data_IF_419236921388
#
_entry.id   IF_419236921388
#
_cell.length_a   1.000
_cell.length_b   1.000
_cell.length_c   1.000
_cell.angle_alpha   90.00
_cell.angle_beta   90.00
_cell.angle_gamma   90.00
#
_symmetry.space_group_name_H-M   'P 1'
#
loop_
_entity.id
_entity.type
_entity.pdbx_description
1 polymer ?
#
# COMPACT_ATOMS: atom_id res chain seq x y z
N UNK A 1 -3.87 0.36 -1.93
CA UNK A 1 -2.58 0.79 -2.80
C UNK A 1 -1.86 0.13 -1.77
N UNK A 2 -1.29 -0.42 -2.61
CA UNK A 2 0.47 -1.29 -1.45
C UNK A 2 1.26 -0.98 -1.57
N UNK A 3 2.05 -1.41 -0.47
CA UNK A 3 3.61 -0.98 -0.57
C UNK A 3 4.52 -1.97 -2.34
N UNK A 4 5.55 -1.44 -2.82
CA UNK A 4 5.91 -0.05 -2.75
C UNK A 4 5.12 1.05 -3.43
N UNK A 5 4.06 1.17 -4.39
CA UNK A 5 3.44 2.05 -4.47
C UNK A 5 2.90 3.00 -3.87
N UNK A 6 2.58 2.76 -3.00
CA UNK A 6 2.19 3.62 -1.42
C UNK A 6 3.12 5.26 -1.27
N UNK A 7 4.95 4.81 -1.89
CA UNK A 7 5.75 5.44 -1.64
C UNK A 7 5.93 6.59 -2.07
N UNK A 8 5.61 6.39 -3.23
CA UNK A 8 5.71 6.98 -4.44
C UNK A 8 5.03 8.33 -4.57
N UNK A 9 4.00 7.82 -3.89
CA UNK A 9 2.37 8.22 -4.34
C UNK A 9 2.31 9.50 -3.47
N UNK A 10 2.97 8.96 -1.80
CA UNK A 10 2.39 9.80 -0.76
C UNK A 10 4.08 10.57 -1.25
N UNK A 11 5.17 10.60 -1.56
CA UNK A 11 6.08 11.58 -1.89
C UNK A 11 5.12 12.46 -3.04
N UNK A 12 4.63 12.24 -3.95
CA UNK A 12 3.69 13.20 -4.68
C UNK A 12 2.84 13.98 -4.08
N UNK A 13 1.95 13.38 -3.53
CA UNK A 13 1.24 13.91 -2.85
C UNK A 13 1.54 15.51 -1.84
N UNK A 14 2.46 15.09 -0.95
CA UNK A 14 2.92 15.53 -0.03
C UNK A 14 3.47 17.23 -0.42
N UNK A 15 4.06 17.08 -2.19
CA UNK A 15 4.69 17.74 -2.84
C UNK A 15 3.38 18.58 -2.98
N UNK A 16 2.28 18.16 -3.77
CA UNK A 16 1.40 18.97 -4.67
C UNK A 16 0.57 19.31 -3.30
N UNK A 17 0.13 18.94 -1.68
CA UNK A 17 -0.93 19.33 -1.11
C UNK A 17 -0.31 19.82 0.40
N UNK A 18 0.87 19.71 0.44
CA UNK A 18 1.34 20.36 1.94
C UNK A 18 1.69 21.69 1.65
N UNK A 19 1.05 22.45 2.66
CA UNK A 19 0.90 24.27 2.24
C UNK A 19 -0.12 24.36 1.80
N UNK A 20 -1.16 23.95 1.09
CA UNK A 20 -2.30 24.34 0.19
C UNK A 20 -3.10 24.78 1.09
N UNK A 21 -4.47 25.46 1.25
CA UNK A 21 -5.86 25.14 1.62
C UNK A 21 -6.65 24.78 0.86
N UNK A 22 -7.28 24.40 1.52
CA UNK A 22 -8.65 23.46 0.94
C UNK A 22 -9.59 24.49 1.17
N UNK A 23 -10.10 24.75 -0.62
CA UNK A 23 -11.48 25.33 -0.79
C UNK A 23 -12.56 24.69 -0.93
N UNK A 24 -12.47 23.78 -1.34
CA UNK A 24 -13.80 22.96 -1.53
C UNK A 24 -13.65 21.45 -1.06
N UNK A 25 -14.51 20.92 -0.50
CA UNK A 25 -14.68 19.12 -0.50
C UNK A 25 -15.98 18.81 -1.09
N UNK A 26 -15.34 17.79 -2.22
CA UNK A 26 -16.88 17.46 -3.26
C UNK A 26 -16.91 15.53 -2.54
N UNK A 27 -18.43 15.27 -2.75
CA UNK A 27 -18.51 13.59 -2.78
C UNK A 27 -19.11 13.59 -3.86
N UNK A 28 -19.09 12.28 -4.72
CA UNK A 28 -19.51 11.86 -5.58
C UNK A 28 -19.62 10.09 -5.10
N UNK A 29 -20.89 9.63 -5.37
CA UNK A 29 -20.81 8.52 -5.43
C UNK A 29 -21.22 7.68 -6.86
N UNK A 30 -20.63 6.47 -6.98
CA UNK A 30 -20.71 5.56 -7.97
C UNK A 30 -22.31 4.70 -7.86
N UNK A 31 -23.04 5.02 -8.37
CA UNK A 31 -23.95 4.01 -8.63
C UNK A 31 -24.84 4.26 -7.09
N UNK A 32 -26.22 4.18 -7.18
CA UNK A 32 -27.27 4.10 -6.14
C UNK A 32 -27.78 3.11 -5.55
N UNK A 33 -26.32 2.41 -5.18
CA UNK A 33 -26.65 1.48 -4.00
C UNK A 33 -26.38 1.56 -2.55
N UNK A 34 -27.51 0.73 -1.88
CA UNK A 34 -27.05 1.15 -0.21
C UNK A 34 -26.22 1.11 0.35
N UNK A 35 -24.84 1.66 0.05
CA UNK A 35 -24.10 2.27 1.29
C UNK A 35 -24.41 3.84 2.04
N UNK A 36 -24.91 3.62 2.73
CA UNK A 36 -25.23 4.72 4.28
C UNK A 36 -23.51 4.85 4.22
N UNK A 37 -23.48 5.83 3.41
CA UNK A 37 -22.37 7.37 4.02
C UNK A 37 -23.15 7.73 5.15
N UNK A 38 -22.88 7.80 6.46
CA UNK A 38 -23.04 8.85 7.42
C UNK A 38 -22.78 9.86 7.19
N UNK A 39 -24.02 10.45 7.09
CA UNK A 39 -24.29 11.72 6.22
C UNK A 39 -23.55 12.70 7.73
N UNK A 40 -23.36 12.83 8.52
CA UNK A 40 -22.43 13.00 10.02
C UNK A 40 -20.93 13.19 9.30
N UNK A 41 -20.59 11.90 8.56
CA UNK A 41 -19.08 11.92 8.37
C UNK A 41 -18.75 12.85 7.42
N UNK A 42 -19.81 13.17 6.04
CA UNK A 42 -19.58 14.03 4.94
C UNK A 42 -19.67 15.30 5.44
N UNK A 43 -20.55 15.97 6.46
CA UNK A 43 -20.30 17.14 7.09
C UNK A 43 -19.19 17.50 7.94
N UNK A 44 -18.74 16.56 8.19
CA UNK A 44 -17.13 16.63 8.95
C UNK A 44 -15.98 16.96 8.21
N UNK A 45 -16.17 16.27 7.13
CA UNK A 45 -15.47 16.63 5.65
C UNK A 45 -15.52 18.33 5.49
N UNK A 46 -16.29 18.90 5.77
CA UNK A 46 -16.37 20.11 5.18
C UNK A 46 -16.16 21.02 6.39
N UNK A 47 -16.06 20.57 7.57
CA UNK A 47 -14.67 21.65 8.55
C UNK A 47 -13.33 21.75 7.73
N UNK A 48 -13.09 20.40 6.81
CA UNK A 48 -11.53 20.66 6.57
C UNK A 48 -11.64 22.13 5.22
N UNK A 49 -12.40 22.78 5.17
CA UNK A 49 -12.32 23.56 3.92
C UNK A 49 -12.18 24.84 4.91
N UNK A 50 -11.39 25.99 4.29
CA UNK A 50 -10.52 26.84 4.56
C UNK A 50 -9.11 26.43 5.53
N UNK A 51 -9.26 25.27 6.04
CA UNK A 51 -7.91 24.75 6.89
C UNK A 51 -6.76 24.57 5.52
N UNK A 52 -5.54 24.73 6.19
CA UNK A 52 -4.26 24.23 5.83
C UNK A 52 -3.87 22.61 5.72
N UNK A 53 -3.24 22.02 5.09
CA UNK A 53 -2.77 21.08 4.64
C UNK A 53 -1.42 20.98 5.55
N UNK A 54 -1.28 20.42 6.58
CA UNK A 54 -0.04 20.32 7.07
C UNK A 54 1.19 19.07 7.51
N UNK A 55 0.18 17.54 6.84
CA UNK A 55 0.68 16.46 6.37
C UNK A 55 0.22 16.09 5.57
N UNK A 56 0.37 15.18 4.80
CA UNK A 56 -0.53 14.09 3.82
C UNK A 56 0.47 13.23 3.52
N UNK A 57 -0.43 12.05 3.18
CA UNK A 57 0.32 10.85 2.14
C UNK A 57 -0.98 10.07 2.11
N UNK A 58 -0.70 8.97 1.19
CA UNK A 58 -1.21 8.35 0.45
C UNK A 58 -2.66 7.79 1.11
N UNK A 59 -2.86 7.51 2.60
CA UNK A 59 -3.66 7.01 3.13
C UNK A 59 -4.30 8.37 4.54
N UNK A 60 -3.65 9.40 4.19
CA UNK A 60 -3.88 10.83 5.46
C UNK A 60 -3.86 12.23 4.92
N UNK A 61 -4.80 13.17 5.20
CA UNK A 61 -4.44 14.62 5.10
C UNK A 61 -4.69 14.85 6.69
N UNK A 62 -3.49 15.48 7.29
CA UNK A 62 -3.68 16.43 8.60
C UNK A 62 -4.04 17.93 8.18
N UNK A 63 -4.82 18.89 8.62
CA UNK A 63 -5.34 19.91 8.75
C UNK A 63 -4.01 21.05 9.53
N UNK A 64 -3.83 22.12 9.46
CA UNK A 64 -3.27 23.10 11.25
C UNK A 64 -4.21 23.38 12.32
N UNK A 65 -5.74 22.91 12.01
CA UNK A 65 -6.66 23.00 12.90
C UNK A 65 -6.60 21.48 13.52
N UNK A 66 -5.83 20.62 13.65
CA UNK A 66 -5.88 19.33 14.04
C UNK A 66 -6.48 18.31 13.41
N UNK A 67 -7.28 18.56 12.57
CA UNK A 67 -8.73 17.73 11.90
C UNK A 67 -7.78 16.64 10.71
N UNK A 68 -7.74 15.16 11.47
CA UNK A 68 -6.92 14.42 10.46
C UNK A 68 -8.31 14.03 9.47
N UNK A 69 -7.68 13.73 8.42
CA UNK A 69 -8.65 12.44 7.40
C UNK A 69 -7.80 11.53 7.21
N UNK A 70 -8.62 10.14 7.72
CA UNK A 70 -8.09 8.33 6.88
C UNK A 70 -8.46 8.00 6.27
N UNK A 71 -8.08 7.70 4.96
CA UNK A 71 -8.77 6.67 3.76
C UNK A 71 -8.20 5.11 4.36
N UNK A 72 -9.19 4.55 4.20
CA UNK A 72 -9.27 3.17 4.60
C UNK A 72 -9.39 2.58 3.56
N UNK A 73 -8.51 2.05 2.65
CA UNK A 73 -9.04 1.47 1.15
C UNK A 73 -8.17 0.49 1.12
N UNK A 74 -8.69 -0.68 0.44
CA UNK A 74 -7.87 -1.86 -0.05
C UNK A 74 -8.17 -2.06 -1.10
N UNK A 75 -8.60 -1.63 -1.88
CA UNK A 75 -8.70 -1.46 -3.69
C UNK A 75 -9.52 0.13 -4.21
N UNK A 76 -8.59 1.27 -3.44
CA UNK A 76 -8.85 2.59 -3.66
C UNK A 76 -8.00 2.85 -4.75
N UNK A 77 -7.57 4.28 -5.10
CA UNK A 77 -6.52 5.10 -5.94
C UNK A 77 -7.19 6.51 -5.58
N UNK A 78 -5.39 6.95 -5.79
CA UNK A 78 -6.00 9.10 -5.46
C UNK A 78 -5.16 8.86 -7.01
N UNK A 79 -5.72 10.25 -6.96
CA UNK A 79 -5.39 10.88 -8.25
C UNK A 79 -5.16 12.78 -8.12
N UNK A 80 -4.60 12.99 -8.91
CA UNK A 80 -4.11 14.43 -8.82
C UNK A 80 -4.61 15.20 -10.26
N UNK A 81 -5.07 15.97 -10.51
CA UNK A 81 -5.21 16.98 -11.90
C UNK A 81 -5.49 18.30 -11.50
N UNK A 82 -5.47 19.14 -12.58
CA UNK A 82 -5.81 20.23 -12.47
C UNK A 82 -7.36 21.06 -12.35
N UNK A 83 -7.29 21.95 -11.36
CA UNK A 83 -8.77 22.72 -10.74
C UNK A 83 -9.58 22.86 -12.00
N UNK A 84 -9.24 23.16 -13.09
CA UNK A 84 -9.97 23.83 -14.43
C UNK A 84 -10.17 22.63 -15.57
N UNK A 85 -9.77 21.38 -15.01
CA UNK A 85 -9.85 20.15 -15.70
C UNK A 85 -10.76 19.10 -15.32
N UNK A 86 -11.66 18.86 -16.27
CA UNK A 86 -13.04 17.58 -15.52
C UNK A 86 -11.73 16.31 -14.67
N UNK A 87 -12.17 15.74 -13.75
CA UNK A 87 -11.88 14.90 -12.62
C UNK A 87 -11.58 13.56 -13.62
N UNK A 88 -10.61 13.07 -13.50
CA UNK A 88 -10.38 12.28 -14.60
C UNK A 88 -11.63 10.96 -14.33
N UNK A 89 -11.56 10.28 -15.78
CA UNK A 89 -12.94 9.19 -15.42
C UNK A 89 -11.82 7.96 -14.89
N UNK A 90 -12.87 7.28 -14.13
CA UNK A 90 -12.83 6.43 -13.63
C UNK A 90 -13.44 5.06 -14.28
N UNK A 91 -12.41 4.48 -15.58
CA UNK A 91 -12.40 3.72 -16.06
C UNK A 91 -13.25 2.43 -15.46
N UNK A 92 -13.51 1.82 -14.38
CA UNK A 92 -14.15 1.03 -13.43
C UNK A 92 -14.84 1.35 -12.45
N UNK A 93 -16.01 1.70 -12.74
CA UNK A 93 -16.94 1.20 -11.30
C UNK A 93 -17.27 -0.11 -11.51
N UNK A 94 -16.73 -0.08 -9.92
CA UNK A 94 -16.71 -1.73 -9.13
C UNK A 94 -18.59 -1.61 -9.39
N UNK A 95 -18.42 -2.40 -9.60
CA UNK A 95 -20.40 -3.68 -9.69
C UNK A 95 -20.83 -3.43 -8.12
N UNK A 96 -19.88 -3.14 -7.15
CA UNK A 96 -20.43 -3.22 -6.07
C UNK A 96 -20.53 -1.57 -5.55
N UNK A 97 -20.79 -0.79 -6.08
CA UNK A 97 -20.84 0.70 -5.74
C UNK A 97 -19.39 1.17 -5.07
N UNK A 98 -18.93 2.59 -4.49
CA UNK A 98 -18.17 3.26 -4.17
C UNK A 98 -18.23 4.84 -4.62
N UNK A 99 -17.63 5.63 -4.04
CA UNK A 99 -17.43 6.95 -3.99
C UNK A 99 -16.20 7.55 -4.03
N UNK A 100 -15.88 9.06 -4.49
CA UNK A 100 -14.73 9.38 -4.23
C UNK A 100 -14.91 10.80 -3.42
N UNK A 101 -13.84 11.26 -2.69
CA UNK A 101 -13.65 12.37 -1.84
C UNK A 101 -12.49 12.90 -2.67
N UNK A 102 -13.10 14.26 -3.04
CA UNK A 102 -12.05 15.47 -3.49
C UNK A 102 -11.94 16.31 -3.19
N UNK A 103 -10.78 16.70 -2.65
CA UNK A 103 -10.45 18.02 -1.84
C UNK A 103 -9.97 18.97 -3.33
N UNK A 104 -10.35 20.69 -3.28
CA UNK A 104 -10.33 21.42 -4.04
C UNK A 104 -9.15 22.19 -3.08
N UNK A 105 -7.84 22.80 -4.08
CA UNK A 105 -6.82 23.28 -3.57
C UNK A 105 -7.09 24.45 -4.97
N UNK A 106 -6.26 25.84 -4.63
CA UNK A 106 -6.33 26.79 -6.02
C UNK A 106 -6.02 26.13 -7.14
N UNK A 107 -4.86 25.59 -7.58
CA UNK A 107 -4.38 24.91 -8.77
C UNK A 107 -4.51 23.62 -9.25
N UNK A 108 -5.18 22.94 -8.12
CA UNK A 108 -5.53 21.42 -8.09
C UNK A 108 -6.77 21.14 -7.56
N UNK A 109 -6.54 19.72 -7.79
CA UNK A 109 -7.88 18.52 -7.19
C UNK A 109 -7.02 17.30 -6.42
N UNK A 110 -7.56 17.26 -5.34
CA UNK A 110 -6.97 15.44 -5.05
C UNK A 110 -8.14 14.94 -4.72
N UNK A 111 -8.25 13.73 -5.52
CA UNK A 111 -9.28 13.24 -5.63
C UNK A 111 -9.01 11.41 -5.30
N UNK A 112 -9.48 11.15 -3.99
CA UNK A 112 -9.64 9.99 -3.19
C UNK A 112 -10.70 8.73 -3.59
N UNK A 113 -9.52 7.93 -4.49
CA UNK A 113 -11.16 6.77 -4.94
C UNK A 113 -11.51 5.86 -3.91
N UNK A 114 -12.67 5.49 -3.47
CA UNK A 114 -13.05 4.81 -2.35
C UNK A 114 -13.61 3.15 -3.30
N UNK A 115 -13.31 2.32 -3.52
CA UNK A 115 -14.44 1.23 -4.33
C UNK A 115 -14.38 0.37 -3.23
N UNK A 116 -15.52 -0.34 -3.05
CA UNK A 116 -16.25 -1.32 -2.55
C UNK A 116 -16.44 -1.44 -1.10
N UNK A 117 -16.54 -2.11 -0.04
CA UNK A 117 -17.09 -3.18 0.66
C UNK A 117 -16.24 -2.67 2.25
N UNK A 118 -14.81 -2.30 2.18
CA UNK A 118 -14.24 -2.45 2.80
C UNK A 118 -13.31 -0.96 2.78
N UNK A 119 -13.94 0.25 1.91
CA UNK A 119 -13.33 1.50 1.96
C UNK A 119 -14.30 2.38 2.81
N UNK A 120 -13.48 3.10 3.94
CA UNK A 120 -13.92 4.27 4.63
C UNK A 120 -13.17 4.97 4.57
N UNK A 121 -13.77 6.60 5.41
CA UNK A 121 -12.63 7.60 5.79
C UNK A 121 -13.30 7.56 7.05
N UNK A 122 -12.15 8.23 8.09
CA UNK A 122 -12.27 8.38 9.64
C UNK A 122 -11.62 9.58 9.79
N UNK A 123 -12.19 10.61 10.39
CA UNK A 123 -12.03 11.68 10.77
C UNK A 123 -11.78 11.96 12.32
N UNK A 124 -10.48 12.40 12.65
CA UNK A 124 -10.27 12.58 13.83
C UNK A 124 -9.97 13.87 14.10
N UNK A 125 -9.53 14.14 15.69
CA UNK A 125 -9.40 15.98 16.06
C UNK A 125 -8.72 15.21 16.98
N UNK A 126 -7.49 15.73 17.35
CA UNK A 126 -6.77 16.10 17.94
C UNK A 126 -5.46 15.16 17.90
N UNK A 127 -5.62 14.08 17.49
CA UNK A 127 -4.59 12.72 17.37
C UNK A 127 -3.78 12.72 16.29
N UNK A 128 -2.19 12.16 16.02
CA UNK A 128 -1.98 11.67 15.19
C UNK A 128 -2.96 11.02 14.78
N UNK A 129 -2.76 10.90 13.22
CA UNK A 129 -3.39 9.69 12.32
C UNK A 129 -2.77 8.29 12.94
N UNK A 130 -3.68 7.41 13.41
CA UNK A 130 -3.40 6.44 14.01
C UNK A 130 -2.78 5.71 13.05
N UNK A 131 -1.12 5.48 12.94
CA UNK A 131 -0.45 4.40 11.92
C UNK A 131 -1.57 3.39 11.44
N UNK A 132 -0.91 3.33 10.07
CA UNK A 132 -2.55 2.59 9.09
C UNK A 132 -1.85 0.77 9.37
N UNK A 133 -0.25 0.93 9.41
CA UNK A 133 0.44 -0.22 9.88
C UNK A 133 1.07 -0.30 10.81
N UNK A 134 1.29 -1.28 11.54
CA UNK A 134 1.76 -1.03 13.03
C UNK A 134 3.65 -0.81 13.02
N UNK A 135 4.30 -0.97 11.55
CA UNK A 135 5.10 -0.18 11.29
C UNK A 135 5.01 0.53 9.44
N UNK A 136 5.39 1.60 9.91
CA UNK A 136 5.67 2.41 9.06
C UNK A 136 7.22 2.29 8.09
N UNK A 137 6.80 1.22 7.03
CA UNK A 137 8.06 0.68 5.80
C UNK A 137 8.88 2.24 5.26
N UNK A 138 8.28 3.20 5.34
CA UNK A 138 8.99 4.41 4.75
C UNK A 138 9.52 5.53 5.34
N UNK A 139 9.49 4.99 6.64
CA UNK A 139 10.00 5.78 7.83
C UNK A 139 10.99 4.96 8.39
N UNK A 140 12.53 5.86 8.15
CA UNK A 140 13.57 4.72 8.72
C UNK A 140 13.80 4.80 10.15
N UNK A 141 13.18 5.76 10.96
CA UNK A 141 13.12 5.86 12.39
C UNK A 141 12.07 5.01 12.96
N UNK A 142 10.95 4.52 11.86
CA UNK A 142 9.74 3.39 12.55
C UNK A 142 9.82 2.22 11.93
N UNK A 143 10.62 1.85 10.77
CA UNK A 143 11.01 0.64 10.22
C UNK A 143 12.16 0.16 10.59
N UNK A 144 12.93 -0.20 11.89
CA UNK A 144 14.12 -0.72 12.42
C UNK A 144 14.07 -2.21 12.65
N UNK A 145 15.21 -3.00 12.40
CA UNK A 145 15.53 -4.50 12.67
C UNK A 145 14.91 -4.67 13.48
N UNK A 146 15.23 -3.70 15.05
CA UNK A 146 14.66 -4.10 16.43
C UNK A 146 13.23 -4.17 16.55
N UNK A 147 12.25 -3.11 15.81
CA UNK A 147 10.76 -3.13 15.88
C UNK A 147 10.23 -4.11 14.91
N UNK A 148 10.77 -4.50 13.83
CA UNK A 148 10.36 -5.52 13.09
C UNK A 148 10.83 -6.76 13.63
N UNK A 149 11.39 -7.04 14.34
CA UNK A 149 11.54 -8.29 15.12
C UNK A 149 11.05 -8.70 16.41
N UNK A 150 10.68 -7.58 17.02
CA UNK A 150 9.28 -7.71 17.94
C UNK A 150 8.28 -8.01 17.25
N UNK A 151 7.73 -7.38 15.93
CA UNK A 151 6.51 -7.15 15.85
C UNK A 151 6.69 -8.70 15.07
N UNK A 152 7.17 -9.09 14.34
CA UNK A 152 7.20 -10.78 14.18
C UNK A 152 7.14 -11.33 15.29
N UNK A 153 7.62 -11.33 16.15
CA UNK A 153 7.54 -12.35 17.60
C UNK A 153 6.22 -12.26 18.03
N UNK A 154 5.49 -10.92 17.81
CA UNK A 154 3.56 -10.73 18.49
C UNK A 154 2.76 -11.44 17.34
N UNK A 155 3.24 -11.99 16.35
CA UNK A 155 2.04 -12.81 14.91
C UNK A 155 1.93 -13.98 15.64
N UNK A 156 3.02 -14.45 16.39
CA UNK A 156 2.42 -16.35 16.90
C UNK A 156 3.49 -16.62 15.91
N UNK A 157 2.69 -18.13 15.81
CA UNK A 157 3.65 -19.24 14.83
C UNK A 157 2.69 -19.28 13.37
N UNK A 158 2.68 -17.83 12.64
CA UNK A 158 2.07 -18.18 11.63
C UNK A 158 3.51 -18.19 10.68
N UNK A 159 3.06 -18.28 8.98
CA UNK A 159 4.01 -18.05 8.20
C UNK A 159 4.47 -16.64 8.13
N UNK A 160 6.00 -16.83 7.50
CA UNK A 160 6.70 -14.85 7.04
C UNK A 160 5.60 -14.63 6.05
N UNK A 161 5.41 -15.14 4.93
CA UNK A 161 4.39 -14.77 3.82
C UNK A 161 2.85 -14.32 4.52
N UNK A 162 2.30 -15.03 5.40
CA UNK A 162 0.86 -13.92 5.75
C UNK A 162 1.37 -13.27 6.69
N UNK A 163 2.10 -13.05 7.85
CA UNK A 163 2.52 -11.93 8.62
C UNK A 163 3.04 -10.25 7.56
N UNK A 164 3.60 -10.89 6.81
CA UNK A 164 3.94 -9.64 6.08
C UNK A 164 2.91 -9.17 5.01
N UNK A 165 2.06 -9.93 4.24
CA UNK A 165 0.98 -9.62 3.32
C UNK A 165 -0.23 -8.63 3.85
N UNK A 166 -0.57 -8.20 2.66
CA UNK A 166 -1.55 -7.14 2.95
C UNK A 166 -2.73 -7.24 3.52
N UNK A 167 -2.98 -8.63 3.73
CA UNK A 167 -4.82 -9.37 4.09
C UNK A 167 -4.45 -9.47 5.53
N UNK A 168 -3.43 -9.75 6.24
CA UNK A 168 -3.34 -9.75 7.64
C UNK A 168 -2.02 -9.20 8.53
N UNK A 169 -1.32 -8.06 7.31
CA UNK A 169 0.19 -7.83 8.02
C UNK A 169 0.39 -6.51 8.93
N UNK A 170 1.34 -6.44 8.82
CA UNK A 170 1.93 -5.24 9.59
C UNK A 170 2.25 -4.17 8.75
N UNK A 171 2.40 -4.17 7.10
CA UNK A 171 2.47 -3.59 6.07
C UNK A 171 1.87 -4.22 4.94
N UNK A 172 0.94 -3.23 4.35
CA UNK A 172 0.51 -3.83 2.71
C UNK A 172 1.06 -3.91 1.89
N UNK A 173 2.43 -4.81 1.90
CA UNK A 173 3.31 -5.74 0.42
C UNK A 173 2.42 -6.58 0.25
N UNK A 174 2.54 -6.50 -1.30
CA UNK A 174 2.13 -7.36 -2.37
C UNK A 174 2.66 -8.36 -2.17
N UNK A 175 1.79 -9.69 -2.17
CA UNK A 175 2.25 -11.11 -2.21
C UNK A 175 3.25 -11.46 -3.17
N UNK A 176 3.61 -11.24 -4.33
CA UNK A 176 4.65 -10.99 -5.59
C UNK A 176 5.66 -10.12 -5.28
N UNK A 177 5.11 -9.19 -4.24
CA UNK A 177 6.88 -8.25 -3.55
C UNK A 177 7.65 -9.40 -2.48
N UNK A 178 6.58 -9.86 -1.70
CA UNK A 178 6.94 -10.73 -0.32
C UNK A 178 7.49 -12.21 -1.46
N UNK A 179 6.84 -12.86 -2.12
CA UNK A 179 7.95 -14.09 -3.28
C UNK A 179 8.67 -13.90 -3.46
N UNK A 180 9.42 -12.53 -4.39
CA UNK A 180 10.51 -12.36 -4.22
C UNK A 180 11.62 -11.99 -3.09
N UNK A 181 11.69 -11.20 -2.36
CA UNK A 181 12.25 -11.04 -0.90
C UNK A 181 12.77 -12.72 -0.56
N UNK A 182 11.21 -13.66 -0.54
CA UNK A 182 11.71 -14.78 -0.01
C UNK A 182 12.59 -15.65 -0.77
N UNK A 183 12.25 -15.32 -2.10
CA UNK A 183 12.83 -16.07 -2.86
C UNK A 183 14.64 -15.48 -3.10
N UNK A 184 15.15 -13.70 -2.71
CA UNK A 184 16.07 -13.60 -2.42
C UNK A 184 17.00 -13.91 -1.43
N UNK A 185 16.04 -14.12 0.07
CA UNK A 185 16.80 -14.72 0.91
C UNK A 185 16.73 -16.21 1.34
N UNK A 186 16.22 -16.59 0.24
CA UNK A 186 16.40 -18.56 0.15
C UNK A 186 15.22 -19.30 1.01
N UNK A 187 13.93 -18.44 1.54
CA UNK A 187 13.37 -18.62 2.27
C UNK A 187 12.00 -19.51 1.82
N UNK A 188 11.35 -20.22 2.09
CA UNK A 188 10.21 -20.65 1.63
C UNK A 188 8.89 -20.22 2.35
N UNK A 189 8.24 -19.41 1.39
CA UNK A 189 6.87 -18.98 1.79
C UNK A 189 6.22 -19.43 2.93
N UNK A 190 5.98 -20.36 3.04
CA UNK A 190 5.06 -21.30 4.17
C UNK A 190 5.94 -21.47 5.43
N UNK A 191 6.99 -21.18 5.13
CA UNK A 191 8.26 -21.67 6.72
C UNK A 191 7.63 -20.43 7.83
N UNK A 192 7.69 -20.55 9.25
CA UNK A 192 6.82 -20.14 10.10
C UNK A 192 8.14 -19.25 10.69
N UNK A 193 7.50 -18.18 10.95
CA UNK A 193 8.22 -16.71 11.61
C UNK A 193 9.11 -17.51 13.00
N UNK A 194 8.77 -18.43 13.68
CA UNK A 194 9.34 -19.15 14.97
C UNK A 194 10.40 -20.13 14.75
N UNK A 195 10.46 -20.25 12.99
CA UNK A 195 11.87 -21.23 12.72
C UNK A 195 12.81 -20.70 12.02
N UNK A 196 12.61 -19.28 11.97
CA UNK A 196 13.66 -18.03 11.39
C UNK A 196 14.62 -17.77 12.40
N UNK A 197 15.66 -18.12 11.86
CA UNK A 197 16.93 -17.38 12.83
C UNK A 197 16.53 -16.26 12.35
N UNK A 198 17.68 -15.20 14.09
CA UNK A 198 17.81 -13.46 13.75
C UNK A 198 18.33 -13.42 12.59
N UNK A 199 19.73 -14.14 12.27
CA UNK A 199 20.22 -13.51 10.66
C UNK A 199 19.52 -14.14 9.73
N UNK A 200 18.07 -15.04 9.59
CA UNK A 200 17.77 -15.00 8.34
C UNK A 200 16.44 -13.74 8.39
N UNK A 201 16.03 -13.14 10.16
CA UNK A 201 14.98 -12.06 10.17
C UNK A 201 15.47 -10.77 9.30
N UNK A 202 17.17 -10.95 9.89
CA UNK A 202 17.69 -9.71 9.19
C UNK A 202 17.68 -9.83 7.83
N UNK A 203 18.20 -11.04 7.51
CA UNK A 203 18.66 -11.12 6.09
C UNK A 203 17.16 -10.43 4.90
N UNK A 204 15.63 -10.97 5.28
CA UNK A 204 14.68 -10.56 5.26
C UNK A 204 14.04 -9.08 5.50
N UNK A 205 14.64 -8.16 6.75
CA UNK A 205 14.51 -6.77 6.75
C UNK A 205 15.68 -6.10 5.31
N UNK A 206 16.96 -6.34 5.89
CA UNK A 206 18.12 -5.53 4.71
C UNK A 206 17.45 -5.81 3.62
N UNK A 207 16.89 -7.17 3.06
CA UNK A 207 15.98 -6.96 1.37
C UNK A 207 15.00 -6.41 1.24
N UNK A 208 14.15 -6.17 1.91
CA UNK A 208 13.30 -5.36 2.17
C UNK A 208 13.34 -3.64 1.79
N UNK A 209 14.11 -3.13 3.06
CA UNK A 209 15.13 -2.20 3.05
C UNK A 209 15.55 -1.61 1.65
N UNK A 210 16.68 -2.33 1.09
CA UNK A 210 16.87 -2.69 -0.42
C UNK A 210 16.29 -2.15 -1.13
N UNK A 211 15.24 -3.25 -1.21
CA UNK A 211 13.85 -3.20 -2.48
C UNK A 211 13.39 -1.67 -2.30
N UNK A 212 12.91 -1.09 -1.28
CA UNK A 212 11.86 -0.07 -0.76
C UNK A 212 12.93 1.03 -1.61
N UNK A 213 14.30 1.61 -1.51
CA UNK A 213 15.23 2.06 -1.91
C UNK A 213 15.79 2.07 -3.20
N UNK A 214 16.14 0.41 -3.92
CA UNK A 214 15.62 0.67 -5.05
C UNK A 214 14.23 1.40 -5.74
N UNK A 215 13.11 0.91 -5.26
CA UNK A 215 12.22 1.38 -6.52
C UNK A 215 11.94 2.86 -6.16
N UNK A 216 12.47 4.19 -4.86
CA UNK A 216 12.63 5.11 -4.98
C UNK A 216 13.38 5.82 -6.20
N UNK A 217 14.76 4.86 -6.43
CA UNK A 217 15.31 5.27 -7.44
C UNK A 217 14.64 5.38 -9.06
N UNK A 218 13.24 4.59 -8.97
CA UNK A 218 12.82 4.22 -9.88
C UNK A 218 13.41 2.79 -10.79
N UNK A 219 13.75 1.84 -9.80
CA UNK A 219 13.71 0.80 -9.92
C UNK A 219 12.34 -0.22 -9.96
N UNK A 220 11.41 0.44 -10.69
CA UNK A 220 9.97 -0.36 -10.10
C UNK A 220 10.07 -1.58 -10.48
N UNK A 221 9.28 -2.53 -9.30
CA UNK A 221 9.42 -4.01 -8.99
C UNK A 221 7.66 -4.17 -8.96
N UNK A 222 7.17 -3.38 -9.37
CA UNK A 222 5.65 -3.82 -9.68
C UNK A 222 5.02 -2.55 -11.06
N UNK A 223 4.08 -2.55 -11.45
CA UNK A 223 3.39 -1.90 -12.52
C UNK A 223 2.47 -1.06 -11.25
N UNK A 224 1.98 0.32 -11.64
CA UNK A 224 0.87 0.96 -11.21
C UNK A 224 0.76 2.24 -11.83
N UNK A 225 -0.96 2.83 -11.28
CA UNK A 225 -1.46 4.16 -11.76
C UNK A 225 -0.61 5.33 -11.21
N UNK A 226 0.08 6.05 -11.66
CA UNK A 226 0.68 7.30 -10.90
C UNK A 226 -0.78 8.15 -10.57
N UNK A 227 -0.19 9.13 -9.94
CA UNK A 227 -1.13 10.51 -9.26
C UNK A 227 -2.16 10.86 -10.77
N UNK A 228 -1.25 10.99 -11.86
CA UNK A 228 -1.80 11.57 -12.70
C UNK A 228 -2.63 10.81 -13.95
N UNK A 229 -3.08 9.44 -13.57
CA UNK A 229 -3.72 8.16 -13.96
C UNK A 229 -2.62 7.57 -15.09
N UNK A 230 -1.45 8.09 -15.08
CA UNK A 230 -0.50 7.44 -15.95
C UNK A 230 -0.44 6.16 -15.97
N UNK A 231 -0.04 5.03 -16.68
CA UNK A 231 -0.04 3.51 -16.40
C UNK A 231 1.77 3.41 -16.24
N UNK A 232 2.01 3.56 -14.69
CA UNK A 232 4.18 2.94 -15.15
C UNK A 232 4.03 1.33 -14.75
N UNK A 233 5.05 1.10 -16.37
CA UNK A 233 5.63 0.02 -16.22
C UNK A 233 6.35 -0.97 -15.20
N UNK A 234 6.38 -1.74 -14.88
CA UNK A 234 7.19 -2.66 -14.05
C UNK A 234 8.74 -2.25 -14.74
N UNK A 235 9.83 -1.57 -14.20
CA UNK A 235 11.12 -2.16 -15.08
C UNK A 235 12.35 -2.42 -14.44
N UNK A 236 11.79 -3.28 -13.65
CA UNK A 236 12.62 -4.68 -12.55
C UNK A 236 12.43 -6.08 -13.38
N UNK A 237 12.89 -6.39 -14.14
CA UNK A 237 11.93 -8.27 -14.83
C UNK A 237 12.16 -8.71 -13.60
N UNK A 238 13.26 -8.54 -12.27
CA UNK A 238 13.48 -9.92 -11.17
C UNK A 238 12.57 -9.45 -10.36
N UNK A 239 11.56 -8.57 -10.00
CA UNK A 239 10.46 -8.79 -9.39
C UNK A 239 9.26 -9.42 -10.04
N UNK A 240 8.88 -9.26 -10.74
CA UNK A 240 8.06 -10.48 -11.39
C UNK A 240 8.34 -11.85 -11.91
N UNK A 241 9.70 -12.35 -10.90
CA UNK A 241 9.85 -13.50 -11.52
C UNK A 241 8.93 -14.94 -10.38
N UNK A 242 8.74 -14.24 -9.60
CA UNK A 242 8.02 -15.29 -8.27
C UNK A 242 6.45 -14.80 -8.78
N UNK A 243 5.41 -15.06 -9.45
CA UNK A 243 4.30 -14.59 -10.28
C UNK A 243 3.95 -16.08 -10.95
N UNK A 244 2.85 -15.68 -10.93
CA UNK A 244 1.85 -17.05 -11.40
C UNK A 244 2.31 -16.83 -12.97
N UNK A 245 2.95 -15.98 -14.01
CA UNK A 245 3.44 -15.66 -14.96
C UNK A 245 4.53 -17.03 -15.38
N UNK A 246 5.25 -17.27 -14.33
CA UNK A 246 6.63 -17.55 -14.40
C UNK A 246 6.88 -19.09 -14.04
N UNK A 247 5.50 -19.13 -13.23
CA UNK A 247 4.94 -20.76 -12.67
C UNK A 247 5.44 -21.57 -13.58
N UNK A 248 6.32 -22.84 -13.46
CA UNK A 248 6.67 -24.15 -14.59
C UNK A 248 7.96 -23.33 -15.50
N UNK A 249 8.36 -22.36 -15.67
CA UNK A 249 9.84 -21.48 -15.77
C UNK A 249 11.21 -21.82 -15.08
N UNK A 250 11.94 -21.99 -15.51
CA UNK A 250 13.29 -22.20 -14.84
C UNK A 250 13.65 -21.01 -13.87
N UNK A 251 13.91 -21.19 -12.62
CA UNK A 251 14.74 -20.65 -11.51
C UNK A 251 15.94 -20.07 -12.55
N UNK A 252 15.96 -18.39 -12.43
CA UNK A 252 17.15 -17.90 -13.28
C UNK A 252 18.59 -18.34 -12.23
N UNK A 253 18.60 -18.65 -11.11
CA UNK A 253 19.56 -18.95 -10.26
C UNK A 253 20.26 -20.69 -10.48
N UNK A 254 19.12 -21.56 -10.52
CA UNK A 254 19.40 -22.91 -10.20
C UNK A 254 18.80 -23.68 -11.12
N UNK A 255 18.18 -23.42 -12.58
CA UNK A 255 17.29 -23.60 -13.72
C UNK A 255 15.93 -24.26 -12.97
N UNK A 256 16.03 -24.73 -11.86
CA UNK A 256 14.74 -25.58 -11.12
C UNK A 256 13.45 -25.11 -11.30
N UNK A 257 12.42 -25.49 -11.82
CA UNK A 257 11.33 -25.01 -12.42
C UNK A 257 10.69 -24.20 -11.00
N UNK A 258 9.89 -23.15 -11.05
CA UNK A 258 9.37 -22.25 -10.18
C UNK A 258 8.50 -23.35 -9.96
N UNK A 259 7.79 -23.08 -9.00
CA UNK A 259 6.78 -23.60 -8.47
C UNK A 259 6.02 -22.90 -7.45
N UNK A 260 3.99 -23.77 -7.21
CA UNK A 260 3.38 -22.53 -6.87
C UNK A 260 2.43 -23.62 -5.53
N UNK A 261 2.48 -22.96 -4.26
CA UNK A 261 1.90 -23.39 -2.72
C UNK A 261 0.59 -23.01 -2.38
N UNK A 262 -0.25 -23.30 -2.33
CA UNK A 262 -1.56 -22.70 -1.77
C UNK A 262 -1.17 -22.18 -0.62
N UNK A 263 -1.15 -21.22 0.05
CA UNK A 263 -1.14 -19.71 1.12
C UNK A 263 -2.48 -19.62 1.62
N UNK A 264 -2.85 -18.40 2.31
CA UNK A 264 -3.93 -18.15 2.91
C UNK A 264 -4.92 -17.40 2.02
N UNK A 265 -5.86 -17.88 1.17
CA UNK A 265 -6.74 -17.65 0.27
C UNK A 265 -5.79 -17.24 -1.29
N UNK A 266 -4.82 -17.03 -1.38
CA UNK A 266 -3.94 -17.26 -2.78
C UNK A 266 -2.83 -18.20 -2.69
N UNK A 267 -1.81 -18.06 -3.80
CA UNK A 267 -0.93 -19.02 -4.24
C UNK A 267 0.61 -18.14 -4.04
N UNK A 268 1.16 -18.65 -3.54
CA UNK A 268 2.50 -18.16 -3.55
C UNK A 268 3.50 -18.98 -4.33
N UNK A 269 4.73 -17.90 -4.72
CA UNK A 269 5.50 -18.74 -5.90
C UNK A 269 7.14 -19.04 -5.20
N UNK A 270 7.64 -19.76 -5.62
CA UNK A 270 8.85 -20.38 -5.27
C UNK A 270 9.96 -21.07 -5.70
N UNK A 271 11.28 -21.21 -5.81
CA UNK A 271 11.56 -22.46 -6.17
C UNK A 271 12.47 -23.42 -4.80
N UNK A 272 11.69 -24.91 -5.52
CA UNK A 272 11.70 -25.38 -4.68
C UNK A 272 13.68 -25.94 -3.81
N UNK A 273 14.56 -25.78 -4.69
CA UNK A 273 15.73 -25.73 -5.10
C UNK A 273 16.63 -24.83 -3.85
N UNK A 274 16.17 -23.49 -4.32
CA UNK A 274 16.58 -22.23 -4.12
C UNK A 274 16.04 -22.20 -2.40
N UNK A 275 14.67 -22.46 -1.84
CA UNK A 275 14.48 -21.73 -0.69
C UNK A 275 13.87 -23.00 0.06
N UNK A 276 14.15 -22.76 1.18
CA UNK A 276 14.29 -23.92 2.02
C UNK A 276 13.30 -23.84 3.26
N UNK A 277 12.31 -24.72 3.08
CA UNK A 277 10.92 -24.70 4.48
C UNK A 277 11.49 -24.82 5.54
N UNK A 278 11.37 -23.51 6.75
CA UNK A 278 11.73 -23.97 7.98
C UNK A 278 10.41 -23.94 8.84
N UNK A 279 10.05 -25.25 9.79
CA UNK A 279 8.95 -25.53 10.77
C UNK A 279 9.24 -25.24 11.97
#
# INVERSE_FOLDING_TARGET
MQIPESISITKEVRRAVVGQVIQDVCLHRFNEGEYQLDTLSFDKLKELIGQKVVQADAGSLCTEGGLTVQFLYSNGGIRLFKRDKEAPEIKKTPKTGGFTVTFVFEAISLMVILNSWSCAFKICTGEEPVPRWPLDVTSPTDFTLDRFQKWLDSRGNITIIDACSSCRGAFDVTIPFMNYILWMCGIHPKSKIRALSEGEIEKIFNTIVKMLEDYDIGKRVCSHIDLYGKHIKENNPSASLMTAKNCHKPCPKCSTPIEAVMGTGTKYYFCPSCQKLKK
#
